data_IF_797484187368
#
_entry.id   IF_797484187368
#
_cell.length_a   1.000
_cell.length_b   1.000
_cell.length_c   1.000
_cell.angle_alpha   90.00
_cell.angle_beta   90.00
_cell.angle_gamma   90.00
#
_symmetry.space_group_name_H-M   'P 1'
#
loop_
_entity.id
_entity.type
_entity.pdbx_description
1 polymer ?
#
# COMPACT_ATOMS: atom_id res chain seq x y z
N UNK A 1 -27.85 -8.00 36.34
CA UNK A 1 -26.48 -7.02 36.19
C UNK A 1 -26.48 -7.02 35.15
N UNK A 2 -26.48 -5.98 34.85
CA UNK A 2 -26.29 -4.93 33.61
C UNK A 2 -25.03 -4.58 32.82
N UNK A 3 -24.08 -5.42 32.38
CA UNK A 3 -23.02 -4.95 31.48
C UNK A 3 -23.25 -3.78 30.94
N UNK A 4 -22.47 -2.59 31.76
CA UNK A 4 -22.37 -1.18 30.82
C UNK A 4 -21.09 -1.60 30.31
N UNK A 5 -20.74 -1.56 28.98
CA UNK A 5 -19.47 -1.10 28.39
C UNK A 5 -18.85 0.33 28.36
N UNK A 6 -17.70 0.27 29.18
CA UNK A 6 -17.22 1.74 28.81
C UNK A 6 -16.58 2.24 27.73
N UNK A 7 -17.27 2.53 26.92
CA UNK A 7 -17.49 3.14 25.29
C UNK A 7 -16.24 3.81 24.86
N UNK A 8 -16.17 4.94 26.26
CA UNK A 8 -15.00 6.07 25.63
C UNK A 8 -13.78 5.79 25.58
N UNK A 9 -12.93 4.60 25.54
CA UNK A 9 -11.87 3.72 25.72
C UNK A 9 -11.91 2.83 24.00
N UNK A 10 -13.00 2.56 24.08
CA UNK A 10 -13.37 2.34 22.66
C UNK A 10 -13.35 3.20 21.16
N UNK A 11 -13.67 4.61 21.60
CA UNK A 11 -13.46 5.19 20.44
C UNK A 11 -12.06 5.98 20.39
N UNK A 12 -11.23 5.82 21.57
CA UNK A 12 -9.37 6.69 20.99
C UNK A 12 -8.73 5.39 20.29
N UNK A 13 -8.92 4.29 20.74
CA UNK A 13 -8.88 3.25 20.22
C UNK A 13 -9.11 2.98 18.57
N UNK A 14 -10.19 3.41 18.09
CA UNK A 14 -10.69 3.21 17.06
C UNK A 14 -10.32 4.34 16.51
N UNK A 15 -10.07 5.78 16.70
CA UNK A 15 -9.54 6.50 16.08
C UNK A 15 -7.69 6.12 15.81
N UNK A 16 -7.54 5.58 16.62
CA UNK A 16 -5.87 5.39 16.89
C UNK A 16 -5.73 4.25 15.85
N UNK A 17 -6.23 3.50 15.33
CA UNK A 17 -6.73 2.02 14.23
C UNK A 17 -6.82 2.89 13.51
N UNK A 18 -7.53 3.99 12.89
CA UNK A 18 -8.05 4.46 11.46
C UNK A 18 -7.29 5.49 11.23
N UNK A 19 -6.15 6.11 12.08
CA UNK A 19 -5.28 6.50 12.03
C UNK A 19 -3.60 6.12 11.51
N UNK A 20 -3.36 4.97 12.27
CA UNK A 20 -2.72 3.76 11.77
C UNK A 20 -2.70 3.08 10.45
N UNK A 21 -4.32 2.82 9.76
CA UNK A 21 -4.74 2.49 8.91
C UNK A 21 -4.41 3.36 7.42
N UNK A 22 -4.41 4.58 7.44
CA UNK A 22 -4.40 5.36 6.88
C UNK A 22 -3.27 5.94 6.64
N UNK A 23 -2.21 6.26 7.52
CA UNK A 23 -0.90 6.10 7.56
C UNK A 23 -0.19 5.08 6.60
N UNK A 24 -0.66 3.56 6.97
CA UNK A 24 -0.06 2.12 6.83
C UNK A 24 -1.00 1.59 5.61
N UNK A 25 -1.89 2.07 4.81
CA UNK A 25 -2.96 1.87 4.29
C UNK A 25 -2.30 0.05 3.40
N UNK A 26 -1.02 -0.78 3.39
CA UNK A 26 -0.92 -1.90 2.49
C UNK A 26 -0.85 -2.77 4.51
N UNK A 27 -1.26 -2.38 5.66
CA UNK A 27 -1.36 -3.39 6.72
C UNK A 27 -2.38 -3.45 7.20
N UNK A 28 -2.54 -4.74 7.42
CA UNK A 28 -4.07 -5.71 7.92
C UNK A 28 -3.67 -5.48 9.40
N UNK A 29 -4.99 -6.03 9.84
CA UNK A 29 -5.16 -6.01 11.43
C UNK A 29 -4.24 -6.49 12.19
N UNK A 30 -3.45 -7.51 11.63
CA UNK A 30 -2.08 -8.43 12.63
C UNK A 30 -0.92 -7.41 12.70
N UNK A 31 -0.65 -6.43 11.78
CA UNK A 31 0.54 -5.32 11.84
C UNK A 31 0.02 -4.43 12.90
N UNK A 32 -1.05 -4.10 12.06
CA UNK A 32 -1.81 -2.33 13.15
C UNK A 32 -1.35 -2.68 14.95
N UNK A 33 -2.15 -4.32 15.09
CA UNK A 33 -1.91 -4.56 16.54
C UNK A 33 -0.95 -4.54 16.95
N UNK A 34 0.07 -5.00 16.16
CA UNK A 34 1.86 -4.89 16.93
C UNK A 34 2.31 -3.00 17.24
N UNK A 35 1.81 -2.60 15.63
CA UNK A 35 1.93 -0.94 16.17
C UNK A 35 1.15 -0.38 17.43
N UNK A 36 0.16 -0.99 17.52
CA UNK A 36 -0.57 -0.71 19.15
C UNK A 36 0.15 -0.99 20.13
N UNK A 37 0.58 -2.00 20.29
CA UNK A 37 1.55 -2.56 21.40
C UNK A 37 2.45 -1.84 21.49
N UNK A 38 3.54 -1.31 19.96
CA UNK A 38 4.89 -0.43 20.12
C UNK A 38 4.06 0.94 20.67
N UNK A 39 2.99 1.27 20.77
CA UNK A 39 2.43 2.84 21.33
C UNK A 39 2.11 2.22 22.79
N UNK A 40 2.55 1.36 23.29
CA UNK A 40 2.14 0.82 24.79
C UNK A 40 0.20 0.64 24.91
N UNK A 41 -0.49 0.41 23.76
CA UNK A 41 -1.66 0.02 24.08
C UNK A 41 -2.07 -1.49 24.40
N UNK A 42 -2.73 -1.48 25.84
CA UNK A 42 -2.43 -3.39 25.94
C UNK A 42 -4.19 -3.67 25.79
N UNK A 43 -4.02 -4.00 24.44
CA UNK A 43 -5.90 -4.26 23.55
C UNK A 43 -5.32 -5.97 23.22
N UNK A 44 -6.23 -6.60 23.24
CA UNK A 44 -6.37 -7.84 22.74
C UNK A 44 -6.41 -7.53 21.10
N UNK A 45 -5.90 -8.55 20.40
CA UNK A 45 -5.88 -8.76 18.63
C UNK A 45 -7.74 -9.23 18.45
N UNK A 46 -8.04 -9.80 18.91
CA UNK A 46 -9.36 -9.96 18.86
C UNK A 46 -10.47 -8.73 18.82
N UNK A 47 -10.34 -7.67 19.84
CA UNK A 47 -10.53 -6.20 19.71
C UNK A 47 -10.19 -5.82 18.69
N UNK A 48 -9.52 -5.76 17.98
CA UNK A 48 -8.80 -5.14 17.20
C UNK A 48 -9.43 -5.62 16.07
N UNK A 49 -9.26 -6.94 15.58
CA UNK A 49 -10.23 -7.28 14.56
C UNK A 49 -11.31 -6.94 14.74
N UNK A 50 -11.86 -7.31 15.36
CA UNK A 50 -13.39 -6.73 15.55
C UNK A 50 -13.48 -5.67 15.20
N UNK A 51 -12.77 -4.51 15.20
CA UNK A 51 -13.11 -3.04 14.85
C UNK A 51 -12.70 -2.73 13.68
N UNK A 52 -11.95 -3.54 13.21
CA UNK A 52 -11.39 -3.85 11.92
C UNK A 52 -12.29 -3.89 10.93
N UNK A 53 -13.39 -4.87 11.01
CA UNK A 53 -14.24 -5.19 10.42
C UNK A 53 -15.57 -4.71 10.55
N UNK A 54 -15.85 -3.65 11.55
CA UNK A 54 -16.77 -2.71 11.85
C UNK A 54 -16.60 -1.48 11.06
N UNK A 55 -15.33 -1.29 10.96
CA UNK A 55 -14.91 -0.27 10.25
C UNK A 55 -14.53 0.07 8.71
N UNK A 56 -15.02 -1.25 8.53
CA UNK A 56 -15.02 -1.98 7.11
C UNK A 56 -13.40 -1.71 6.16
N UNK A 57 -12.46 -1.69 6.88
CA UNK A 57 -10.78 -1.37 6.63
C UNK A 57 -10.72 -2.74 5.60
N UNK A 58 -10.88 -2.56 4.65
CA UNK A 58 -10.51 -3.99 3.74
C UNK A 58 -9.19 -3.50 3.09
N UNK A 59 -8.20 -4.66 3.36
CA UNK A 59 -6.66 -3.93 2.58
C UNK A 59 -6.99 -4.19 1.46
N UNK A 60 -6.10 -2.99 0.46
CA UNK A 60 -6.52 -3.64 -0.84
C UNK A 60 -5.79 -4.84 -1.40
N UNK A 61 -6.45 -5.60 -2.26
CA UNK A 61 -6.29 -6.90 -2.86
C UNK A 61 -4.87 -6.85 -3.88
N UNK A 62 -3.87 -7.41 -3.26
CA UNK A 62 -2.92 -7.42 -3.82
C UNK A 62 -2.77 -7.68 -5.99
N UNK A 63 -2.41 -6.18 -6.39
CA UNK A 63 -2.78 -6.64 -7.77
C UNK A 63 -2.03 -8.06 -8.32
N UNK A 64 -2.81 -8.69 -9.48
CA UNK A 64 -2.06 -9.99 -9.78
C UNK A 64 -1.15 -9.47 -10.58
N UNK A 65 0.33 -10.31 -10.34
CA UNK A 65 1.58 -10.48 -11.25
C UNK A 65 0.87 -10.02 -12.68
N UNK A 66 1.54 -9.43 -13.45
CA UNK A 66 0.69 -9.57 -14.82
C UNK A 66 1.71 -10.51 -15.74
N UNK A 67 0.58 -11.75 -16.13
CA UNK A 67 1.77 -12.16 -16.86
C UNK A 67 2.76 -12.04 -18.53
N UNK A 68 3.34 -12.60 -18.58
CA UNK A 68 4.16 -12.13 -19.57
C UNK A 68 3.42 -12.20 -21.12
N UNK A 69 2.89 -10.97 -21.59
CA UNK A 69 2.10 -10.83 -22.90
C UNK A 69 3.33 -12.02 -23.88
N UNK A 70 3.14 -12.75 -24.25
CA UNK A 70 3.83 -14.03 -25.05
C UNK A 70 3.10 -13.03 -26.60
N UNK A 71 3.76 -12.31 -27.47
CA UNK A 71 3.46 -12.79 -28.44
C UNK A 71 3.16 -13.68 -28.95
N UNK A 72 1.61 -14.08 -30.30
CA UNK A 72 2.03 -15.59 -31.00
C UNK A 72 3.38 -15.42 -31.52
N UNK A 73 3.93 -15.18 -31.75
CA UNK A 73 5.64 -14.77 -32.39
C UNK A 73 6.68 -15.09 -31.51
N UNK A 74 6.31 -15.54 -30.70
CA UNK A 74 7.64 -16.07 -29.39
C UNK A 74 8.41 -14.87 -29.69
N UNK A 75 8.21 -13.44 -29.66
CA UNK A 75 8.80 -12.19 -29.26
C UNK A 75 8.58 -11.73 -27.74
N UNK A 76 9.98 -11.43 -26.77
CA UNK A 76 9.65 -11.46 -26.03
C UNK A 76 10.38 -9.85 -25.21
N UNK A 77 9.63 -8.80 -25.73
CA UNK A 77 9.95 -7.48 -25.71
C UNK A 77 9.65 -6.73 -24.14
N UNK A 78 10.37 -6.32 -23.23
CA UNK A 78 10.68 -5.44 -22.54
C UNK A 78 11.28 -3.83 -23.16
N UNK A 79 10.32 -3.21 -23.99
CA UNK A 79 10.86 -1.80 -24.29
C UNK A 79 11.30 -0.73 -23.11
N UNK A 80 12.67 -0.03 -24.28
CA UNK A 80 13.50 0.35 -23.39
C UNK A 80 12.73 1.53 -23.85
N UNK A 81 12.78 3.05 -22.67
CA UNK A 81 12.92 4.30 -23.44
C UNK A 81 13.61 4.68 -24.35
N UNK A 82 13.51 5.18 -25.71
CA UNK A 82 14.46 5.41 -26.70
C UNK A 82 14.84 6.89 -26.53
N UNK A 83 15.69 7.25 -25.36
CA UNK A 83 16.69 8.39 -24.83
C UNK A 83 17.20 8.96 -26.63
N UNK A 84 16.65 9.51 -27.02
CA UNK A 84 17.94 10.39 -28.21
C UNK A 84 18.43 11.23 -28.07
N UNK A 85 20.32 11.13 -26.92
CA UNK A 85 20.93 11.95 -26.58
C UNK A 85 22.26 11.89 -27.98
N UNK A 86 22.17 12.29 -28.95
CA UNK A 86 23.31 12.36 -29.41
C UNK A 86 23.50 13.88 -29.84
N UNK A 87 24.50 14.54 -29.11
CA UNK A 87 25.54 15.73 -29.66
C UNK A 87 25.61 16.36 -30.53
N UNK A 88 25.35 18.07 -31.26
CA UNK A 88 25.66 18.22 -32.17
C UNK A 88 27.25 17.94 -32.70
N UNK A 89 26.91 17.39 -33.92
CA UNK A 89 28.84 17.07 -34.56
C UNK A 89 28.44 18.32 -36.20
N UNK A 90 28.83 19.51 -36.13
CA UNK A 90 28.87 20.29 -37.06
C UNK A 90 29.87 19.68 -38.14
N UNK A 91 29.32 19.70 -39.31
CA UNK A 91 30.50 19.66 -40.71
C UNK A 91 29.45 20.59 -41.47
N UNK A 92 30.35 21.61 -41.84
CA UNK A 92 30.21 22.80 -42.30
C UNK A 92 29.86 22.69 -44.14
N UNK A 93 28.92 23.51 -44.24
CA UNK A 93 29.10 24.19 -45.45
C UNK A 93 29.96 24.34 -46.05
N UNK A 94 30.78 24.43 -47.00
CA UNK A 94 31.47 25.26 -48.34
C UNK A 94 31.46 24.34 -50.00
N UNK A 95 30.69 24.80 -50.93
CA UNK A 95 30.45 24.73 -52.14
C UNK A 95 31.94 24.94 -52.90
N UNK A 96 32.56 23.57 -53.34
CA UNK A 96 32.52 23.76 -55.39
C UNK A 96 33.05 22.83 -55.37
#
# INVERSE_FOLDING_TARGET
MQYKAETKKDDALRFALIRLAKQYGQYGYRKVGELLRAEDWRVNQKKVERLWYEEGLQQPHRHKKRKRLYHHDASVIRLRPNIRTTSGALISSTTN
#
